data_IF_468586641281
#
_entry.id   IF_468586641281
#
_cell.length_a   1.000
_cell.length_b   1.000
_cell.length_c   1.000
_cell.angle_alpha   90.00
_cell.angle_beta   90.00
_cell.angle_gamma   90.00
#
_symmetry.space_group_name_H-M   'P 1'
#
loop_
_entity.id
_entity.type
_entity.pdbx_description
1 polymer ?
#
# COMPACT_ATOMS: atom_id res chain seq x y z
N UNK A 1 20.20 -10.17 27.48
CA UNK A 1 20.49 -11.57 26.62
C UNK A 1 21.67 -11.27 25.83
N UNK A 2 22.45 -10.08 25.52
CA UNK A 2 23.57 -9.27 25.20
C UNK A 2 25.18 -10.21 25.66
N UNK A 3 24.83 -10.36 27.07
CA UNK A 3 26.41 -10.64 27.93
C UNK A 3 26.49 -12.29 27.83
N UNK A 4 26.26 -13.11 26.78
CA UNK A 4 26.23 -14.60 27.00
C UNK A 4 27.30 -14.93 25.46
N UNK A 5 27.53 -13.76 24.71
CA UNK A 5 28.31 -13.98 23.55
C UNK A 5 29.82 -13.85 23.67
N UNK A 6 30.35 -12.95 24.77
CA UNK A 6 31.70 -13.08 25.15
C UNK A 6 32.03 -14.40 25.50
N UNK A 7 33.28 -14.92 24.92
CA UNK A 7 34.13 -15.67 25.42
C UNK A 7 33.61 -17.75 25.37
N UNK A 8 32.92 -17.92 24.30
CA UNK A 8 32.42 -19.06 23.62
C UNK A 8 33.93 -19.73 23.25
N UNK A 9 34.26 -20.69 23.75
CA UNK A 9 35.53 -21.19 22.95
C UNK A 9 35.59 -21.56 21.81
N UNK A 10 36.63 -21.48 20.99
CA UNK A 10 36.31 -22.08 19.62
C UNK A 10 35.17 -23.94 19.18
N UNK A 11 35.83 -24.31 20.48
CA UNK A 11 35.21 -25.68 20.33
C UNK A 11 33.75 -25.94 20.79
N UNK A 12 33.84 -25.08 21.44
CA UNK A 12 31.55 -24.88 21.74
C UNK A 12 31.43 -24.01 20.77
N UNK A 13 31.93 -23.29 19.94
CA UNK A 13 31.54 -22.85 18.83
C UNK A 13 31.27 -23.86 18.02
N UNK A 14 32.05 -24.58 17.47
CA UNK A 14 32.19 -25.81 16.78
C UNK A 14 31.15 -26.85 16.96
N UNK A 15 30.75 -27.25 18.46
CA UNK A 15 30.37 -27.99 18.49
C UNK A 15 28.33 -27.37 18.17
N UNK A 16 28.03 -26.30 18.71
CA UNK A 16 26.93 -25.43 17.82
C UNK A 16 27.18 -25.59 17.11
N UNK A 17 27.81 -25.07 16.01
CA UNK A 17 27.91 -25.39 14.53
C UNK A 17 27.22 -26.89 14.14
N UNK A 18 27.72 -27.72 14.69
CA UNK A 18 27.45 -29.47 14.61
C UNK A 18 26.12 -29.82 15.06
N UNK A 19 25.54 -29.31 16.23
CA UNK A 19 24.63 -28.91 16.26
C UNK A 19 22.87 -28.82 15.76
N UNK A 20 23.45 -27.76 15.00
CA UNK A 20 22.49 -26.65 14.04
C UNK A 20 22.50 -27.19 12.75
N UNK A 21 23.96 -28.27 12.53
CA UNK A 21 24.30 -28.68 11.10
C UNK A 21 23.37 -30.29 11.49
N UNK A 22 22.73 -30.54 12.01
CA UNK A 22 22.28 -32.14 13.11
C UNK A 22 20.99 -31.55 12.68
N UNK A 23 20.10 -30.56 13.42
CA UNK A 23 19.04 -29.75 13.27
C UNK A 23 18.10 -29.81 12.04
N UNK A 24 19.08 -29.17 11.42
CA UNK A 24 18.88 -28.95 10.08
C UNK A 24 19.13 -30.08 8.70
N UNK A 25 19.67 -31.20 9.07
CA UNK A 25 19.81 -32.31 8.83
C UNK A 25 18.53 -33.13 8.71
N UNK A 26 18.23 -33.14 10.19
CA UNK A 26 16.86 -33.89 10.54
C UNK A 26 15.78 -33.20 10.20
N UNK A 27 15.39 -31.83 10.31
CA UNK A 27 14.30 -31.25 9.81
C UNK A 27 14.51 -31.29 8.15
N UNK A 28 15.53 -31.34 7.28
CA UNK A 28 15.17 -31.49 6.09
C UNK A 28 14.84 -33.19 5.64
N UNK A 29 15.39 -34.01 6.68
CA UNK A 29 14.73 -35.19 6.72
C UNK A 29 13.18 -35.89 6.78
N UNK A 30 12.87 -34.73 7.57
CA UNK A 30 11.30 -34.92 8.27
C UNK A 30 10.56 -34.34 7.18
N UNK A 31 10.11 -35.45 6.43
CA UNK A 31 8.97 -35.04 5.20
C UNK A 31 7.67 -34.77 6.11
N UNK A 32 7.07 -33.84 6.27
CA UNK A 32 5.28 -34.11 6.56
C UNK A 32 4.58 -33.91 5.43
N UNK A 33 3.42 -34.46 5.26
CA UNK A 33 2.24 -34.06 4.11
C UNK A 33 2.02 -32.40 4.63
N UNK A 34 1.73 -31.75 3.37
CA UNK A 34 1.05 -30.79 3.05
C UNK A 34 -0.12 -30.72 3.18
N UNK A 35 -0.84 -29.93 3.55
CA UNK A 35 -2.33 -29.64 3.02
C UNK A 35 -2.16 -29.06 1.31
N UNK A 36 -3.06 -30.35 1.00
CA UNK A 36 -3.21 -29.75 -0.54
C UNK A 36 -4.11 -28.53 -0.83
N UNK A 37 -3.42 -27.35 -0.58
CA UNK A 37 -4.28 -26.24 -1.24
C UNK A 37 -3.46 -25.23 -1.45
N UNK A 38 -3.87 -24.40 -2.28
CA UNK A 38 -2.98 -23.17 -2.67
C UNK A 38 -4.14 -22.25 -2.94
N UNK A 39 -3.52 -21.02 -1.84
CA UNK A 39 -3.79 -20.25 -1.46
C UNK A 39 -3.43 -18.95 -2.41
N UNK A 40 -4.32 -17.88 -3.02
CA UNK A 40 -3.96 -16.81 -3.57
C UNK A 40 -4.95 -15.65 -3.03
N UNK A 41 -4.46 -14.49 -2.46
CA UNK A 41 -4.83 -13.23 -2.00
C UNK A 41 -4.81 -12.32 -2.74
N UNK A 42 -6.14 -11.09 -3.15
CA UNK A 42 -6.62 -10.66 -3.78
C UNK A 42 -7.84 -9.47 -3.02
N UNK A 43 -6.96 -8.40 -2.77
CA UNK A 43 -7.67 -7.51 -1.85
C UNK A 43 -7.29 -5.88 -2.40
N UNK A 44 -8.05 -5.23 -1.98
CA UNK A 44 -8.23 -4.15 -1.99
C UNK A 44 -8.61 -3.26 -3.91
N UNK A 45 -9.41 -4.34 -3.95
CA UNK A 45 -9.49 -4.35 -5.98
C UNK A 45 -10.48 -5.57 -6.00
N UNK A 46 -11.21 -5.64 -6.97
CA UNK A 46 -11.98 -6.90 -7.26
C UNK A 46 -10.79 -7.39 -8.31
N UNK A 47 -10.67 -8.64 -8.81
CA UNK A 47 -10.08 -9.60 -9.27
C UNK A 47 -10.35 -9.13 -10.57
N UNK A 48 -9.05 -9.16 -11.23
CA UNK A 48 -8.80 -9.35 -13.01
C UNK A 48 -9.28 -10.62 -13.46
N UNK A 49 -9.78 -10.59 -14.23
CA UNK A 49 -10.23 -11.77 -15.10
C UNK A 49 -9.57 -12.86 -15.60
N UNK A 50 -7.97 -11.81 -15.37
CA UNK A 50 -6.98 -12.95 -15.49
C UNK A 50 -6.29 -13.92 -14.11
N UNK A 51 -7.13 -13.19 -13.11
CA UNK A 51 -6.67 -14.39 -12.12
C UNK A 51 -7.39 -15.31 -12.13
N UNK A 52 -8.37 -15.75 -12.84
CA UNK A 52 -9.16 -17.01 -13.28
C UNK A 52 -8.35 -17.64 -14.17
N UNK A 53 -7.30 -17.51 -14.98
CA UNK A 53 -6.44 -17.84 -16.27
C UNK A 53 -5.35 -18.80 -14.68
N UNK A 54 -4.50 -18.19 -14.33
CA UNK A 54 -3.82 -18.07 -13.32
C UNK A 54 -4.80 -19.64 -12.71
N UNK A 55 -5.54 -19.84 -11.72
CA UNK A 55 -6.84 -20.58 -11.19
C UNK A 55 -6.85 -22.02 -12.35
N UNK A 56 -7.43 -21.45 -13.27
CA UNK A 56 -7.15 -23.36 -14.28
C UNK A 56 -6.05 -23.86 -14.64
N UNK A 57 -4.71 -22.41 -14.73
CA UNK A 57 -3.34 -23.32 -15.04
C UNK A 57 -2.78 -24.25 -13.77
N UNK A 58 -2.92 -23.69 -12.21
CA UNK A 58 -2.94 -24.17 -10.68
C UNK A 58 -3.87 -25.28 -10.81
N UNK A 59 -4.44 -25.22 -11.21
CA UNK A 59 -5.66 -26.51 -11.26
C UNK A 59 -5.30 -27.70 -12.23
N UNK A 60 -4.89 -27.54 -13.22
CA UNK A 60 -4.66 -28.44 -14.46
C UNK A 60 -3.31 -28.90 -13.76
N UNK A 61 -2.06 -28.34 -13.41
CA UNK A 61 -0.63 -28.62 -12.78
C UNK A 61 -0.85 -29.38 -11.35
N UNK A 62 -1.64 -29.06 -11.00
CA UNK A 62 -2.20 -30.08 -9.23
C UNK A 62 -3.86 -30.13 -9.07
N UNK A 63 -4.43 -31.37 -9.48
CA UNK A 63 -5.33 -31.80 -9.80
C UNK A 63 -5.71 -32.17 -8.39
N UNK A 64 -4.98 -32.32 -7.53
CA UNK A 64 -5.36 -32.49 -6.19
C UNK A 64 -5.16 -32.08 -5.13
N UNK A 65 -5.00 -30.76 -5.89
CA UNK A 65 -4.76 -29.38 -4.61
C UNK A 65 -6.14 -28.56 -4.66
N UNK A 66 -6.85 -28.19 -3.68
CA UNK A 66 -7.88 -26.93 -3.68
C UNK A 66 -7.17 -25.86 -3.92
N UNK A 67 -7.46 -25.10 -4.45
CA UNK A 67 -7.48 -23.33 -5.03
C UNK A 67 -8.34 -22.48 -4.27
N UNK A 68 -8.10 -21.95 -3.69
CA UNK A 68 -9.11 -20.66 -2.41
C UNK A 68 -8.18 -19.39 -2.96
N UNK A 69 -9.24 -18.13 -3.57
CA UNK A 69 -9.01 -17.00 -3.49
C UNK A 69 -9.84 -16.44 -2.52
N UNK A 70 -8.87 -15.92 -1.89
CA UNK A 70 -9.39 -14.81 -0.52
C UNK A 70 -9.30 -13.25 -0.98
N UNK A 71 -11.02 -12.96 -1.45
CA UNK A 71 -11.07 -11.29 -1.20
C UNK A 71 -11.27 -10.96 -0.07
N UNK A 72 -11.67 -9.56 -0.16
CA UNK A 72 -12.42 -8.84 1.26
C UNK A 72 -13.62 -8.07 0.09
N UNK A 73 -15.05 -8.36 0.41
CA UNK A 73 -15.94 -8.13 -0.47
C UNK A 73 -16.22 -6.36 -0.28
N UNK A 74 -15.75 -6.44 0.83
CA UNK A 74 -16.37 -4.50 1.55
C UNK A 74 -14.83 -3.34 1.38
N UNK A 75 -13.71 -4.14 0.56
CA UNK A 75 -12.64 -3.27 0.37
C UNK A 75 -12.62 -3.02 -1.05
N UNK A 76 -13.40 -3.33 -2.14
CA UNK A 76 -12.57 -3.43 -3.24
C UNK A 76 -12.48 -1.86 -3.78
N UNK A 77 -12.99 -1.00 -3.44
CA UNK A 77 -12.93 0.56 -4.05
C UNK A 77 -11.45 0.68 -3.09
N UNK A 78 -10.90 0.02 -2.37
CA UNK A 78 -9.33 0.93 -1.56
C UNK A 78 -8.61 1.06 -2.11
N UNK A 79 -8.42 0.26 -3.23
CA UNK A 79 -7.33 0.98 -4.11
C UNK A 79 -7.13 2.44 -4.99
N UNK A 80 -8.43 1.87 -5.59
CA UNK A 80 -9.45 3.50 -6.07
C UNK A 80 -9.38 4.78 -5.02
N UNK A 81 -9.93 4.69 -3.90
CA UNK A 81 -9.73 5.85 -2.73
C UNK A 81 -7.89 6.03 -2.69
N UNK A 82 -7.45 5.05 -2.33
CA UNK A 82 -6.35 5.49 -2.33
C UNK A 82 -5.66 6.57 -3.26
N UNK A 83 -5.84 5.94 -4.17
CA UNK A 83 -5.75 6.71 -5.61
C UNK A 83 -6.25 8.46 -5.72
N UNK A 84 -7.31 8.36 -5.27
CA UNK A 84 -8.08 9.87 -5.37
C UNK A 84 -7.56 10.56 -3.81
N UNK A 85 -6.99 9.78 -2.97
CA UNK A 85 -5.80 10.77 -1.45
C UNK A 85 -5.11 11.41 -2.23
N UNK A 86 -4.29 10.22 -3.06
CA UNK A 86 -2.92 10.83 -3.82
C UNK A 86 -3.21 11.81 -4.55
N UNK A 87 -4.08 11.67 -5.27
CA UNK A 87 -4.70 12.79 -5.89
C UNK A 87 -4.93 14.18 -5.48
N UNK A 88 -5.26 13.76 -4.56
CA UNK A 88 -5.62 15.31 -3.41
C UNK A 88 -4.42 15.79 -3.12
N UNK A 89 -3.32 14.68 -2.73
CA UNK A 89 -2.22 15.35 -1.81
C UNK A 89 -1.54 15.90 -2.81
N UNK A 90 -1.57 15.36 -3.92
CA UNK A 90 -0.43 16.15 -4.93
C UNK A 90 -1.18 17.17 -5.17
N UNK A 91 -2.24 17.96 -5.87
CA UNK A 91 -2.56 18.59 -6.39
C UNK A 91 -2.77 19.94 -5.08
N UNK A 92 -2.82 19.69 -3.33
CA UNK A 92 -2.20 20.46 -2.72
C UNK A 92 -1.29 20.99 -2.49
N UNK A 93 0.17 19.79 -2.68
CA UNK A 93 1.34 19.90 -2.89
C UNK A 93 1.81 21.09 -3.53
N UNK A 94 1.17 21.32 -5.29
CA UNK A 94 1.13 21.85 -6.36
C UNK A 94 1.35 23.33 -5.63
N UNK A 95 -0.50 23.58 -5.11
CA UNK A 95 -0.80 24.65 -4.91
C UNK A 95 -0.23 25.43 -3.80
N UNK A 96 0.71 24.71 -2.49
CA UNK A 96 1.59 25.02 -1.70
C UNK A 96 2.59 25.71 -1.99
N UNK A 97 3.33 24.74 -3.37
CA UNK A 97 4.97 25.36 -3.67
C UNK A 97 4.58 26.72 -4.48
N UNK A 98 3.10 27.24 -4.97
CA UNK A 98 3.38 27.75 -5.83
C UNK A 98 2.78 28.94 -4.77
N UNK A 99 1.89 28.68 -4.08
CA UNK A 99 2.18 29.77 -2.58
C UNK A 99 3.33 29.91 -2.41
N UNK A 100 4.20 29.40 -2.00
CA UNK A 100 5.41 29.88 -1.35
C UNK A 100 6.50 30.42 -2.17
N UNK A 101 6.36 30.74 -3.60
CA UNK A 101 7.40 31.12 -4.49
C UNK A 101 6.94 32.91 -4.65
N UNK A 102 7.97 33.20 -4.43
CA UNK A 102 8.42 34.94 -4.45
C UNK A 102 7.82 35.12 -6.14
N UNK A 103 7.43 36.84 -6.37
CA UNK A 103 6.59 37.00 -7.33
C UNK A 103 7.44 36.85 -8.60
N UNK A 104 8.91 37.46 -8.58
CA UNK A 104 10.01 36.87 -9.49
C UNK A 104 10.35 35.02 -9.79
N UNK A 105 10.07 34.77 -8.81
CA UNK A 105 10.42 33.35 -8.92
C UNK A 105 8.70 32.35 -9.79
N UNK A 106 7.97 33.05 -9.42
CA UNK A 106 6.47 32.55 -10.63
C UNK A 106 6.61 33.60 -12.13
N UNK A 107 6.97 34.40 -12.15
CA UNK A 107 7.52 34.97 -13.04
C UNK A 107 8.15 34.39 -14.68
N UNK A 108 9.52 33.38 -13.56
CA UNK A 108 10.63 32.49 -14.40
C UNK A 108 9.66 31.32 -14.62
N UNK A 109 8.80 30.62 -13.93
CA UNK A 109 8.14 29.44 -14.28
C UNK A 109 6.81 29.58 -15.51
N UNK A 110 5.88 31.34 -15.66
CA UNK A 110 5.50 31.75 -16.41
C UNK A 110 6.13 32.05 -17.65
N UNK A 111 7.24 32.63 -17.66
CA UNK A 111 7.70 32.66 -18.98
C UNK A 111 8.34 31.43 -19.09
N UNK A 112 8.17 30.33 -19.10
CA UNK A 112 8.97 28.60 -19.56
C UNK A 112 10.21 28.89 -19.70
N UNK A 113 11.04 29.56 -18.63
CA UNK A 113 11.99 29.76 -18.36
C UNK A 113 12.93 28.90 -17.77
N UNK A 114 13.90 27.81 -18.80
CA UNK A 114 14.81 26.84 -17.42
C UNK A 114 14.86 27.80 -16.23
N UNK A 115 14.14 27.02 -14.91
CA UNK A 115 14.41 27.28 -13.57
C UNK A 115 16.47 26.73 -13.26
N UNK A 116 17.23 27.39 -12.99
CA UNK A 116 18.68 27.12 -12.34
C UNK A 116 18.51 26.41 -11.28
N UNK A 117 19.51 25.40 -11.29
CA UNK A 117 19.93 24.55 -10.61
C UNK A 117 19.27 24.29 -9.28
N UNK A 118 19.49 25.67 -8.53
CA UNK A 118 19.38 26.19 -7.17
C UNK A 118 17.62 26.42 -7.07
N UNK A 119 17.03 26.88 -8.01
CA UNK A 119 15.63 27.12 -7.91
C UNK A 119 15.02 26.05 -7.82
N UNK A 120 15.24 25.10 -8.80
CA UNK A 120 15.06 23.79 -8.98
C UNK A 120 15.01 22.22 -8.00
N UNK A 121 16.50 22.69 -7.31
CA UNK A 121 16.46 22.14 -5.84
C UNK A 121 15.63 22.66 -5.01
N UNK A 122 15.19 23.87 -5.02
CA UNK A 122 14.14 24.42 -3.96
C UNK A 122 13.02 23.90 -4.35
N UNK A 123 12.21 23.81 -5.49
CA UNK A 123 10.91 23.73 -5.71
C UNK A 123 11.21 22.02 -5.66
N UNK A 124 11.84 21.28 -5.94
CA UNK A 124 11.25 19.68 -5.41
C UNK A 124 11.72 19.45 -3.77
N UNK A 125 12.62 20.67 -3.22
CA UNK A 125 12.35 20.38 -1.64
C UNK A 125 11.02 20.71 -1.32
N UNK A 126 10.52 22.10 -1.35
CA UNK A 126 9.17 22.73 -1.22
C UNK A 126 8.16 21.16 -1.60
N UNK A 127 8.21 21.15 -2.73
CA UNK A 127 7.18 20.36 -3.51
C UNK A 127 7.33 18.41 -2.71
N UNK A 128 8.42 17.88 -2.28
CA UNK A 128 8.60 16.63 -1.41
C UNK A 128 8.29 16.60 0.04
N UNK A 129 8.48 18.28 0.64
CA UNK A 129 7.64 18.51 1.97
C UNK A 129 6.63 19.04 1.86
N UNK A 130 5.65 19.40 0.79
CA UNK A 130 4.35 19.81 1.35
C UNK A 130 3.64 18.72 0.30
N UNK A 131 4.35 17.46 0.07
CA UNK A 131 3.54 15.96 -0.50
C UNK A 131 3.80 15.53 1.18
N UNK A 132 4.35 15.38 1.26
CA UNK A 132 5.07 14.05 2.73
C UNK A 132 3.66 15.07 4.02
N UNK A 133 3.62 16.89 3.85
CA UNK A 133 2.62 17.03 4.98
C UNK A 133 1.06 16.46 4.60
N UNK A 134 0.97 16.45 3.26
CA UNK A 134 -0.80 16.67 2.41
C UNK A 134 -0.66 14.92 2.56
N UNK A 135 -0.24 13.89 2.71
CA UNK A 135 -0.43 12.86 2.43
C UNK A 135 -0.45 12.19 4.27
N UNK A 136 0.34 12.75 5.06
CA UNK A 136 0.07 12.71 6.58
C UNK A 136 -1.07 13.25 7.00
N UNK A 137 -1.56 14.48 6.53
CA UNK A 137 -2.91 15.57 7.17
C UNK A 137 -4.12 14.62 6.46
N UNK A 138 -4.14 13.73 5.05
CA UNK A 138 -5.36 12.58 4.55
C UNK A 138 -5.01 11.86 5.45
N UNK A 139 -4.03 11.11 5.41
CA UNK A 139 -4.26 9.28 6.47
C UNK A 139 -4.92 9.98 7.56
N UNK A 140 -4.24 11.07 8.65
CA UNK A 140 -4.74 11.84 9.54
C UNK A 140 -6.12 11.85 9.71
N UNK A 141 -6.19 12.65 8.37
CA UNK A 141 -8.21 12.30 8.61
C UNK A 141 -8.92 11.51 8.17
N UNK A 142 -8.54 10.05 8.14
CA UNK A 142 -9.29 9.05 7.26
C UNK A 142 -8.72 8.14 8.52
N UNK A 143 -8.20 8.24 9.52
CA UNK A 143 -8.11 7.38 11.07
C UNK A 143 -8.65 8.02 11.74
N UNK A 144 -8.99 9.60 11.88
CA UNK A 144 -9.42 10.10 13.10
C UNK A 144 -10.85 10.21 12.44
N UNK A 145 -11.18 10.31 11.41
CA UNK A 145 -12.82 9.71 10.63
C UNK A 145 -13.04 8.27 10.98
N UNK A 146 -12.33 7.45 11.21
CA UNK A 146 -12.50 5.86 11.74
C UNK A 146 -12.89 6.11 12.87
N UNK A 147 -11.98 6.38 13.40
CA UNK A 147 -11.90 6.18 15.19
C UNK A 147 -12.91 7.03 15.81
N UNK A 148 -13.55 8.30 15.50
CA UNK A 148 -14.76 9.17 15.98
C UNK A 148 -15.97 8.32 15.58
N UNK A 149 -16.09 7.81 14.61
CA UNK A 149 -17.27 6.79 14.14
C UNK A 149 -17.27 4.89 14.36
N UNK A 150 -16.17 4.99 15.47
CA UNK A 150 -16.11 3.61 16.00
C UNK A 150 -16.15 2.54 14.73
N UNK A 151 -15.58 3.21 13.75
CA UNK A 151 -15.51 2.30 12.23
C UNK A 151 -14.52 1.22 12.70
N UNK A 152 -14.44 -0.01 13.07
CA UNK A 152 -13.06 -0.98 12.76
C UNK A 152 -12.81 -1.49 11.65
N UNK A 153 -13.34 -1.67 10.77
CA UNK A 153 -13.45 -1.99 9.25
C UNK A 153 -14.03 -1.11 8.33
N UNK A 154 -12.51 -0.10 7.64
CA UNK A 154 -13.40 0.63 6.47
C UNK A 154 -13.50 0.16 5.70
N UNK A 155 -15.14 -0.16 5.20
CA UNK A 155 -16.11 -0.32 4.19
C UNK A 155 -15.68 0.54 3.25
N UNK A 156 -16.21 -0.13 1.84
CA UNK A 156 -16.55 0.78 0.74
C UNK A 156 -17.65 2.17 0.68
N UNK A 157 -18.49 1.82 1.92
CA UNK A 157 -19.47 2.54 2.05
C UNK A 157 -18.69 3.69 3.04
N UNK A 158 -17.95 3.47 3.79
CA UNK A 158 -17.33 4.47 4.83
C UNK A 158 -16.08 5.26 3.87
N UNK A 159 -15.52 4.53 2.68
CA UNK A 159 -14.82 5.73 1.80
C UNK A 159 -16.00 6.58 1.12
N UNK A 160 -16.65 5.98 0.83
CA UNK A 160 -17.81 7.13 -0.29
C UNK A 160 -18.54 8.22 0.67
N UNK A 161 -18.65 7.66 1.81
CA UNK A 161 -19.28 8.54 3.14
C UNK A 161 -17.86 9.47 3.18
N UNK A 162 -16.48 9.44 3.72
CA UNK A 162 -15.37 10.03 3.78
C UNK A 162 -15.11 10.95 2.15
N UNK A 163 -15.29 10.62 1.19
CA UNK A 163 -15.29 11.18 0.14
C UNK A 163 -16.09 12.63 0.08
N UNK A 164 -17.29 12.34 0.58
CA UNK A 164 -18.98 13.19 0.12
C UNK A 164 -18.22 13.82 1.65
N UNK A 165 -18.22 13.16 2.80
CA UNK A 165 -18.42 14.14 3.99
C UNK A 165 -16.93 15.59 4.58
N UNK A 166 -15.57 14.89 4.07
CA UNK A 166 -14.73 14.96 4.44
C UNK A 166 -13.49 16.18 3.10
N UNK A 167 -14.18 15.03 2.29
CA UNK A 167 -13.71 15.63 1.11
C UNK A 167 -14.08 16.47 -0.50
N UNK A 168 -15.87 16.65 0.65
CA UNK A 168 -16.78 17.56 -0.04
C UNK A 168 -16.93 17.10 -1.63
N UNK A 169 -16.93 15.70 -2.11
CA UNK A 169 -16.53 15.83 -3.37
C UNK A 169 -18.11 15.76 -4.06
N UNK A 170 -18.73 16.17 -4.88
CA UNK A 170 -19.55 16.21 -6.00
C UNK A 170 -20.16 14.97 -6.26
N UNK A 171 -21.90 15.11 -6.83
CA UNK A 171 -22.03 13.61 -6.78
C UNK A 171 -21.77 13.18 -8.09
N UNK A 172 -21.33 13.76 -9.10
CA UNK A 172 -20.63 12.89 -10.17
C UNK A 172 -19.11 12.22 -10.26
N UNK A 173 -18.54 13.11 -9.06
CA UNK A 173 -17.38 12.03 -9.11
C UNK A 173 -17.50 11.43 -7.48
N UNK A 174 -18.80 11.15 -7.22
CA UNK A 174 -18.98 10.00 -6.22
C UNK A 174 -19.57 8.72 -7.38
N UNK A 175 -20.70 9.30 -8.18
CA UNK A 175 -20.77 8.21 -9.02
C UNK A 175 -19.79 7.51 -9.74
N UNK A 176 -18.76 8.10 -10.35
CA UNK A 176 -17.92 7.77 -10.98
C UNK A 176 -17.34 6.96 -9.91
N UNK A 177 -16.71 6.83 -8.46
CA UNK A 177 -16.18 6.14 -7.60
C UNK A 177 -16.86 5.07 -7.75
N UNK A 178 -18.41 4.98 -7.35
CA UNK A 178 -19.31 3.66 -7.62
C UNK A 178 -18.87 3.09 -8.67
N UNK A 179 -18.88 3.23 -9.71
CA UNK A 179 -18.72 2.59 -10.75
C UNK A 179 -17.24 1.72 -10.70
N UNK A 180 -16.52 2.25 -10.04
CA UNK A 180 -15.32 1.02 -10.06
C UNK A 180 -15.47 -0.07 -8.65
N UNK A 181 -16.56 -0.05 -7.89
CA UNK A 181 -16.95 -0.91 -7.21
C UNK A 181 -17.80 -1.63 -8.51
N UNK A 182 -18.64 -1.49 -9.17
CA UNK A 182 -19.84 -1.72 -9.56
C UNK A 182 -19.35 -2.97 -11.09
N UNK A 183 -18.45 -2.25 -12.01
CA UNK A 183 -17.59 -2.73 -13.23
C UNK A 183 -16.99 -4.39 -12.87
N UNK A 184 -16.89 -4.63 -11.30
CA UNK A 184 -15.81 -5.49 -11.09
C UNK A 184 -16.87 -6.37 -9.87
N UNK A 185 -18.07 -6.26 -9.99
CA UNK A 185 -18.95 -7.26 -9.49
C UNK A 185 -19.82 -8.54 -10.85
#
# INVERSE_FOLDING_TARGET
MEKLRADVSPVVQDNISEIISSLHSEYKSLKVEIDKKIHVIWIAGAPPETITKYAKAYKAAYPDFSFNLWIDPNAFAAYEFNSQLKSVALEHAKSEVINSLTIEELNVLKNKEQPDDGFHAKLNSLFETNLLKSVLQLQDAVMNYAYTRGILNFSDQDRISFLKEILHYDNERIEKFKEVIHKKR
#
